data_IF_390993097497
#
_entry.id   IF_390993097497
#
_cell.length_a   1.000
_cell.length_b   1.000
_cell.length_c   1.000
_cell.angle_alpha   90.00
_cell.angle_beta   90.00
_cell.angle_gamma   90.00
#
_symmetry.space_group_name_H-M   'P 1'
#
loop_
_entity.id
_entity.type
_entity.pdbx_description
1 polymer ?
#
# COMPACT_ATOMS: atom_id res chain seq x y z
N UNK A 1 -21.23 -18.93 -4.39
CA UNK A 1 -20.05 -19.83 -3.61
C UNK A 1 -18.66 -18.53 -3.59
N UNK A 2 -18.20 -18.92 -2.11
CA UNK A 2 -17.24 -17.77 -1.43
C UNK A 2 -16.21 -18.40 -1.87
N UNK A 3 -15.20 -16.91 -1.46
CA UNK A 3 -13.23 -16.89 -2.20
C UNK A 3 -13.03 -16.68 -1.10
N UNK A 4 -11.25 -17.45 -1.27
CA UNK A 4 -10.40 -17.03 -0.47
C UNK A 4 -9.19 -16.52 -1.00
N UNK A 5 -8.17 -15.28 -0.31
CA UNK A 5 -7.20 -15.11 -0.54
C UNK A 5 -6.24 -15.07 0.41
N UNK A 6 -5.17 -15.79 0.07
CA UNK A 6 -4.25 -15.88 0.99
C UNK A 6 -2.77 -15.45 0.29
N UNK A 7 -2.21 -14.59 1.06
CA UNK A 7 -0.71 -13.91 0.87
C UNK A 7 0.04 -15.66 0.96
N UNK A 8 1.30 -15.27 0.28
CA UNK A 8 1.99 -16.99 -0.22
C UNK A 8 3.26 -17.11 0.95
N UNK A 9 3.69 -15.44 1.49
CA UNK A 9 4.56 -15.26 2.68
C UNK A 9 4.16 -15.53 4.15
N UNK A 10 2.60 -15.94 4.63
CA UNK A 10 1.87 -16.56 5.54
C UNK A 10 1.59 -17.70 5.62
N UNK A 11 2.31 -18.27 4.81
CA UNK A 11 2.07 -19.61 4.63
C UNK A 11 2.42 -20.95 5.73
N UNK A 12 2.29 -21.93 6.50
CA UNK A 12 3.06 -22.95 7.23
C UNK A 12 3.20 -23.47 6.32
N UNK A 13 4.48 -23.96 5.99
CA UNK A 13 4.27 -25.53 5.28
C UNK A 13 3.98 -26.63 5.99
N UNK A 14 3.26 -27.34 5.34
CA UNK A 14 2.78 -28.33 6.01
C UNK A 14 1.82 -28.48 6.77
N UNK A 15 1.43 -27.37 6.87
CA UNK A 15 0.29 -27.04 8.14
C UNK A 15 -1.47 -27.41 7.73
N UNK A 16 -1.92 -28.08 8.37
CA UNK A 16 -3.72 -28.01 7.99
C UNK A 16 -4.17 -26.86 8.79
N UNK A 17 -5.01 -25.93 8.11
CA UNK A 17 -5.58 -24.77 8.61
C UNK A 17 -6.73 -24.60 8.15
N UNK A 18 -7.82 -24.54 9.13
CA UNK A 18 -8.95 -24.42 8.69
C UNK A 18 -9.30 -22.46 8.17
N UNK A 19 -10.27 -22.17 7.31
CA UNK A 19 -10.23 -21.02 6.40
C UNK A 19 -11.67 -20.95 6.17
N UNK A 20 -11.89 -19.72 6.64
CA UNK A 20 -13.55 -19.56 6.55
C UNK A 20 -13.22 -18.55 5.43
N UNK A 21 -14.73 -18.73 4.53
CA UNK A 21 -14.92 -18.58 3.07
C UNK A 21 -15.58 -16.55 3.34
N UNK A 22 -15.31 -16.49 2.43
CA UNK A 22 -15.77 -14.74 1.80
C UNK A 22 -16.35 -14.40 0.88
N UNK A 23 -17.10 -13.28 0.55
CA UNK A 23 -17.72 -13.05 -0.76
C UNK A 23 -17.31 -12.72 -1.85
N UNK A 24 -17.82 -12.17 -3.03
CA UNK A 24 -17.15 -12.11 -3.94
C UNK A 24 -15.91 -11.26 -3.82
N UNK A 25 -16.38 -10.18 -3.12
CA UNK A 25 -15.40 -8.50 -2.81
C UNK A 25 -14.28 -8.93 -1.86
N UNK A 26 -14.33 -10.21 -1.26
CA UNK A 26 -13.35 -10.88 0.18
C UNK A 26 -13.38 -9.54 0.95
N UNK A 27 -14.84 -8.74 1.48
CA UNK A 27 -14.70 -8.14 2.41
C UNK A 27 -15.84 -8.64 3.77
N UNK A 28 -16.64 -9.69 3.16
CA UNK A 28 -17.42 -10.03 4.46
C UNK A 28 -17.66 -11.75 4.39
N UNK A 29 -17.33 -12.14 5.71
CA UNK A 29 -17.38 -13.73 5.79
C UNK A 29 -19.04 -14.14 4.94
N UNK A 30 -18.79 -15.44 4.19
CA UNK A 30 -19.98 -16.51 3.59
C UNK A 30 -19.80 -17.61 4.51
N UNK A 31 -21.09 -18.45 4.68
CA UNK A 31 -21.08 -19.25 4.85
C UNK A 31 -20.36 -20.35 4.56
N UNK A 32 -19.36 -21.03 4.87
CA UNK A 32 -18.81 -22.22 4.70
C UNK A 32 -17.31 -21.76 5.08
N UNK A 33 -16.36 -23.30 5.22
CA UNK A 33 -15.24 -23.06 5.61
C UNK A 33 -14.55 -24.16 4.88
N UNK A 34 -13.05 -23.77 4.34
CA UNK A 34 -12.41 -25.07 3.76
C UNK A 34 -11.15 -25.57 4.59
N UNK A 35 -11.03 -26.35 4.49
CA UNK A 35 -9.24 -26.67 5.14
C UNK A 35 -8.41 -27.01 4.05
N UNK A 36 -7.22 -26.42 3.97
CA UNK A 36 -6.36 -26.41 3.36
C UNK A 36 -4.86 -26.88 3.71
N UNK A 37 -4.27 -27.74 2.75
CA UNK A 37 -2.42 -27.88 3.22
C UNK A 37 -1.69 -27.47 2.48
N UNK A 38 -0.94 -26.36 2.47
CA UNK A 38 0.03 -26.20 1.63
C UNK A 38 1.10 -25.88 1.79
N UNK A 39 1.91 -25.88 0.96
CA UNK A 39 3.75 -25.78 1.18
C UNK A 39 4.36 -24.99 0.18
N UNK A 40 5.58 -24.53 0.30
CA UNK A 40 6.16 -22.87 -0.67
C UNK A 40 7.57 -23.23 -0.37
N UNK A 41 7.97 -23.79 -1.61
CA UNK A 41 9.35 -23.63 -1.53
C UNK A 41 9.44 -22.55 -2.47
N UNK A 42 10.46 -21.75 -2.66
CA UNK A 42 10.78 -20.75 -3.15
C UNK A 42 12.42 -20.20 -2.94
N UNK A 43 13.17 -19.88 -3.77
CA UNK A 43 14.70 -19.29 -3.69
C UNK A 43 14.27 -17.72 -3.53
N UNK A 44 15.01 -17.35 -2.29
CA UNK A 44 14.93 -16.04 -1.61
C UNK A 44 16.29 -15.34 -2.67
N UNK A 45 16.86 -15.11 -3.36
CA UNK A 45 17.95 -13.94 -4.33
C UNK A 45 16.87 -13.70 -5.47
N UNK A 46 16.45 -15.19 -5.92
CA UNK A 46 15.59 -15.34 -7.23
C UNK A 46 14.15 -14.10 -6.88
N UNK A 47 13.63 -14.43 -6.05
CA UNK A 47 12.15 -13.29 -5.35
C UNK A 47 12.67 -12.37 -5.61
N UNK A 48 14.14 -12.06 -5.04
CA UNK A 48 14.30 -10.44 -4.50
C UNK A 48 15.00 -9.97 -5.90
N UNK A 49 15.24 -10.70 -7.03
CA UNK A 49 15.31 -9.87 -8.51
C UNK A 49 14.27 -9.71 -8.90
N UNK A 50 13.11 -10.65 -8.82
CA UNK A 50 11.39 -10.14 -9.67
C UNK A 50 10.59 -9.40 -8.97
N UNK A 51 11.23 -9.22 -7.48
CA UNK A 51 10.56 -7.88 -6.84
C UNK A 51 10.58 -6.55 -7.69
N UNK A 52 11.99 -5.97 -8.19
CA UNK A 52 12.04 -4.84 -9.22
C UNK A 52 11.97 -5.15 -10.53
N UNK A 53 11.17 -6.20 -11.32
CA UNK A 53 10.64 -6.73 -12.67
C UNK A 53 9.49 -6.03 -12.81
N UNK A 54 8.74 -5.23 -13.73
CA UNK A 54 7.61 -4.94 -13.78
C UNK A 54 6.15 -6.46 -13.07
N UNK A 55 5.26 -5.64 -12.64
CA UNK A 55 4.41 -7.10 -12.40
C UNK A 55 3.36 -6.66 -13.48
N UNK A 56 3.20 -8.61 -13.79
CA UNK A 56 2.02 -8.67 -15.08
C UNK A 56 0.97 -8.17 -14.86
N UNK A 57 0.89 -7.35 -15.94
CA UNK A 57 -0.36 -6.37 -16.20
C UNK A 57 -1.52 -7.28 -16.50
N UNK A 58 -2.55 -6.58 -15.89
CA UNK A 58 -3.84 -7.54 -16.35
C UNK A 58 -4.28 -6.48 -17.42
N UNK A 59 -4.37 -6.54 -18.64
CA UNK A 59 -4.76 -6.05 -19.78
C UNK A 59 -6.24 -5.76 -19.77
N UNK A 60 -7.00 -6.65 -18.72
CA UNK A 60 -8.42 -7.16 -18.66
C UNK A 60 -9.12 -5.81 -17.29
N UNK A 61 -8.57 -4.66 -17.40
CA UNK A 61 -9.30 -3.85 -16.59
C UNK A 61 -10.39 -2.95 -17.30
N UNK A 62 -11.54 -3.44 -16.88
CA UNK A 62 -13.00 -2.64 -17.48
C UNK A 62 -12.59 -1.13 -17.07
N UNK A 63 -12.84 0.04 -17.75
CA UNK A 63 -12.21 1.41 -17.67
C UNK A 63 -13.45 1.34 -16.52
N UNK A 64 -12.80 1.98 -14.95
CA UNK A 64 -13.20 2.25 -14.19
C UNK A 64 -14.35 3.90 -14.39
N UNK A 65 -15.80 3.07 -14.37
CA UNK A 65 -16.55 4.51 -13.91
C UNK A 65 -16.31 5.41 -12.58
N UNK A 66 -16.41 6.42 -12.63
CA UNK A 66 -16.35 7.43 -11.72
C UNK A 66 -17.24 7.16 -10.77
N UNK A 67 -17.16 6.67 -9.20
CA UNK A 67 -17.56 6.67 -8.49
C UNK A 67 -17.17 6.99 -6.46
N UNK A 68 -18.44 8.26 -6.57
CA UNK A 68 -18.36 8.39 -6.10
C UNK A 68 -18.33 8.18 -4.35
N UNK A 69 -18.30 7.30 -3.66
CA UNK A 69 -17.95 6.37 -2.57
C UNK A 69 -16.38 6.24 -2.79
N UNK A 70 -15.53 5.88 -4.19
CA UNK A 70 -14.55 5.15 -3.84
C UNK A 70 -13.59 6.56 -3.52
N UNK A 71 -14.04 7.59 -4.71
CA UNK A 71 -13.60 9.19 -4.57
C UNK A 71 -13.28 9.42 -3.20
N UNK A 72 -14.73 9.75 -2.28
CA UNK A 72 -14.67 10.24 -1.06
C UNK A 72 -13.50 9.26 0.05
N UNK A 73 -13.44 7.74 -0.55
CA UNK A 73 -13.21 7.30 0.64
C UNK A 73 -11.58 7.21 0.28
N UNK A 74 -10.61 7.11 -0.67
CA UNK A 74 -9.40 7.85 -1.14
C UNK A 74 -9.30 9.13 -0.85
N UNK A 75 -10.05 10.46 -1.01
CA UNK A 75 -9.59 11.32 -0.37
C UNK A 75 -9.48 11.39 1.49
N UNK A 76 -10.64 10.81 1.86
CA UNK A 76 -10.38 10.19 3.26
C UNK A 76 -9.32 9.97 3.75
N UNK A 77 -8.20 8.78 3.13
CA UNK A 77 -7.30 8.52 3.01
C UNK A 77 -6.32 9.56 2.97
N UNK A 78 -6.41 10.44 1.54
CA UNK A 78 -5.50 11.20 1.34
C UNK A 78 -5.35 12.22 2.14
N UNK A 79 -6.29 12.82 3.13
CA UNK A 79 -6.17 13.95 3.79
C UNK A 79 -5.64 13.72 5.24
N UNK A 80 -5.76 12.30 5.75
CA UNK A 80 -4.99 12.68 6.90
C UNK A 80 -3.28 12.76 6.39
N UNK A 81 -2.75 12.32 5.32
CA UNK A 81 -1.57 12.53 5.31
C UNK A 81 -1.36 14.28 4.40
N UNK A 82 -1.89 14.87 4.22
CA UNK A 82 -2.15 16.37 3.56
C UNK A 82 -2.37 17.18 5.08
N UNK A 83 -3.25 16.43 6.40
CA UNK A 83 -3.18 17.36 7.45
C UNK A 83 -1.83 17.10 7.71
N UNK A 84 -1.03 16.01 7.97
CA UNK A 84 0.08 16.45 8.66
C UNK A 84 1.48 17.14 7.79
N UNK A 85 1.52 17.32 6.22
CA UNK A 85 2.40 17.43 5.39
C UNK A 85 1.89 19.15 5.90
N UNK A 86 0.71 19.87 5.95
CA UNK A 86 0.16 21.18 6.29
C UNK A 86 0.36 21.24 7.84
N UNK A 87 0.60 20.52 9.11
CA UNK A 87 0.98 20.91 9.94
C UNK A 87 2.66 21.03 9.55
N UNK A 88 3.63 19.93 9.23
CA UNK A 88 5.42 20.80 8.97
C UNK A 88 5.31 21.83 8.34
N UNK A 89 4.27 22.08 7.19
CA UNK A 89 4.84 23.33 6.80
C UNK A 89 4.11 24.43 7.82
N UNK A 90 3.41 24.50 8.54
CA UNK A 90 3.15 25.91 9.62
C UNK A 90 3.89 25.61 10.53
N UNK A 91 4.98 24.67 11.31
CA UNK A 91 5.81 24.44 11.88
C UNK A 91 6.98 25.05 11.41
N UNK A 92 7.02 24.60 10.37
CA UNK A 92 8.64 25.30 9.97
C UNK A 92 8.38 26.83 9.46
N UNK A 93 7.09 27.17 8.95
CA UNK A 93 6.64 28.32 9.09
C UNK A 93 6.94 29.57 10.19
N UNK A 94 6.24 29.13 11.38
CA UNK A 94 6.72 29.00 12.27
C UNK A 94 8.10 29.87 13.35
N UNK A 95 9.36 28.36 12.56
CA UNK A 95 9.94 28.89 12.77
C UNK A 95 11.01 29.75 12.06
N UNK A 96 10.43 30.35 11.04
CA UNK A 96 10.74 31.42 10.12
C UNK A 96 10.23 32.59 10.48
N UNK A 97 9.25 32.53 10.73
CA UNK A 97 8.07 33.96 11.69
C UNK A 97 8.35 34.38 13.00
N UNK A 98 9.41 33.57 13.46
CA UNK A 98 9.85 33.48 15.22
C UNK A 98 8.92 33.45 16.06
N UNK A 99 8.26 33.33 16.17
CA UNK A 99 7.23 32.58 17.46
C UNK A 99 7.61 32.59 18.30
N UNK A 100 8.66 31.19 18.78
CA UNK A 100 9.29 31.29 19.45
C UNK A 100 10.88 31.15 19.23
N UNK A 101 11.47 31.53 19.78
CA UNK A 101 12.99 32.11 19.82
C UNK A 101 14.16 31.11 19.24
N UNK A 102 14.30 30.25 20.94
CA UNK A 102 14.51 28.84 21.03
C UNK A 102 14.45 28.02 20.42
N UNK A 103 13.01 27.60 19.53
CA UNK A 103 13.10 26.67 18.34
C UNK A 103 13.60 27.58 17.16
N UNK A 104 13.15 28.71 16.76
CA UNK A 104 14.19 28.88 15.36
C UNK A 104 15.28 29.15 15.24
N UNK A 105 16.28 29.36 16.50
CA UNK A 105 17.84 29.10 16.61
C UNK A 105 18.05 27.97 16.64
N UNK A 106 17.75 26.70 16.74
CA UNK A 106 17.86 25.10 16.70
C UNK A 106 17.50 24.84 15.19
N UNK A 107 16.13 25.36 14.52
CA UNK A 107 15.81 24.98 13.81
C UNK A 107 17.14 25.38 12.27
N UNK A 108 17.52 26.70 12.66
CA UNK A 108 18.24 27.34 11.86
C UNK A 108 20.19 26.60 12.07
N UNK A 109 20.20 26.50 13.81
CA UNK A 109 21.25 25.80 13.88
C UNK A 109 21.53 24.23 13.00
N UNK A 110 20.78 23.45 12.96
CA UNK A 110 20.29 22.40 12.24
C UNK A 110 20.64 22.31 10.59
N UNK A 111 19.42 22.84 10.43
CA UNK A 111 19.88 24.22 8.85
C UNK A 111 21.60 24.22 8.27
N UNK A 112 21.71 24.69 8.86
CA UNK A 112 23.49 25.30 8.97
C UNK A 112 24.47 24.05 8.96
N UNK A 113 24.07 22.84 9.84
CA UNK A 113 25.05 21.82 10.02
C UNK A 113 24.13 21.01 8.39
N UNK A 114 23.25 20.82 8.59
CA UNK A 114 22.70 20.09 7.22
C UNK A 114 23.16 20.33 5.49
N UNK A 115 22.96 22.07 5.99
CA UNK A 115 23.49 22.70 4.33
C UNK A 115 25.39 21.94 4.28
N UNK A 116 25.86 22.67 5.40
CA UNK A 116 27.53 22.01 5.54
C UNK A 116 27.62 20.99 5.02
N UNK A 117 27.22 19.42 6.00
CA UNK A 117 27.41 18.21 5.52
C UNK A 117 26.99 17.30 5.13
N UNK A 118 26.08 17.74 4.65
CA UNK A 118 24.63 17.11 3.20
C UNK A 118 25.67 16.82 1.80
N UNK A 119 25.88 15.40 1.67
CA UNK A 119 26.07 14.66 0.34
C UNK A 119 25.55 14.51 0.37
N UNK A 120 25.48 13.99 -1.12
CA UNK A 120 24.19 12.72 -2.16
C UNK A 120 23.75 11.69 -1.12
N UNK A 121 25.08 10.86 -0.36
CA UNK A 121 25.18 9.62 0.14
C UNK A 121 23.86 9.34 1.46
N UNK A 122 24.06 10.82 2.21
CA UNK A 122 23.17 10.93 2.99
C UNK A 122 21.74 10.74 2.80
N UNK A 123 21.52 11.24 1.90
CA UNK A 123 19.49 10.64 1.75
C UNK A 123 19.33 9.25 1.09
N UNK A 124 20.24 8.44 0.61
CA UNK A 124 19.99 6.72 1.39
C UNK A 124 19.81 6.64 2.63
N UNK A 125 20.66 7.18 3.70
CA UNK A 125 21.13 7.14 4.68
C UNK A 125 19.70 7.54 5.70
N UNK A 126 19.36 9.43 5.56
CA UNK A 126 18.23 9.33 6.37
C UNK A 126 16.89 8.85 6.11
N UNK A 127 16.50 7.75 4.72
CA UNK A 127 15.92 7.20 4.48
C UNK A 127 15.90 5.77 5.26
N UNK A 128 17.03 5.12 5.77
CA UNK A 128 17.56 3.80 6.15
C UNK A 128 17.22 4.25 8.20
N UNK A 129 18.05 5.53 8.42
CA UNK A 129 17.71 5.94 9.60
C UNK A 129 15.97 5.81 9.83
N UNK A 130 14.98 6.17 9.14
CA UNK A 130 13.42 6.20 9.39
C UNK A 130 12.95 4.60 9.19
N UNK A 131 13.88 3.41 8.93
CA UNK A 131 13.67 2.40 9.08
C UNK A 131 14.36 1.74 10.59
N UNK A 132 15.19 2.55 10.88
CA UNK A 132 15.94 2.29 12.43
C UNK A 132 15.12 2.79 13.52
N UNK A 133 13.66 3.00 13.48
CA UNK A 133 12.92 3.74 14.13
C UNK A 133 12.57 2.69 15.51
N UNK A 134 12.85 2.75 16.65
CA UNK A 134 12.31 1.61 17.32
C UNK A 134 10.73 1.02 17.51
N UNK A 135 11.05 0.17 16.58
CA UNK A 135 9.79 -0.96 16.73
C UNK A 135 8.94 -1.36 17.69
N UNK A 136 8.05 -0.48 18.24
CA UNK A 136 6.92 -1.11 19.18
C UNK A 136 6.23 -1.63 18.02
N UNK A 137 6.90 -2.73 18.43
CA UNK A 137 6.13 -3.74 18.10
C UNK A 137 4.48 -4.16 18.64
N UNK A 138 3.56 -3.85 17.72
CA UNK A 138 2.34 -3.54 17.77
C UNK A 138 1.73 -5.12 17.72
N UNK A 139 2.50 -6.32 18.45
CA UNK A 139 1.59 -7.04 18.77
C UNK A 139 0.28 -7.07 19.38
N UNK A 140 -0.80 -6.82 18.75
CA UNK A 140 -1.87 -6.83 19.32
C UNK A 140 -2.80 -5.61 20.29
N UNK A 141 -1.97 -4.74 19.43
CA UNK A 141 -3.40 -3.40 20.04
C UNK A 141 -4.19 -3.01 18.86
N UNK A 142 -5.84 -3.32 19.07
CA UNK A 142 -6.39 -2.89 18.09
C UNK A 142 -6.40 -1.94 17.60
N UNK A 143 -6.05 -1.20 16.38
CA UNK A 143 -6.09 0.20 16.38
C UNK A 143 -7.24 0.81 16.61
N UNK A 144 -7.25 1.52 18.18
CA UNK A 144 -8.70 2.56 18.69
C UNK A 144 -9.14 3.50 17.45
N UNK A 145 -8.11 4.20 16.77
CA UNK A 145 -8.66 5.22 16.08
C UNK A 145 -9.51 4.60 14.76
N UNK A 146 -9.70 3.13 14.20
CA UNK A 146 -10.44 3.14 13.23
C UNK A 146 -11.83 2.98 13.38
N UNK A 147 -12.36 3.97 14.42
CA UNK A 147 -13.97 4.40 14.33
C UNK A 147 -13.57 5.71 13.36
N UNK A 148 -13.02 6.73 12.80
CA UNK A 148 -12.98 7.64 12.11
C UNK A 148 -13.21 7.22 10.85
N UNK A 149 -12.89 6.12 10.63
CA UNK A 149 -13.15 5.45 8.74
C UNK A 149 -14.27 4.45 9.20
N UNK A 150 -14.97 4.58 9.22
CA UNK A 150 -16.55 4.16 8.90
C UNK A 150 -16.56 4.76 7.15
N UNK A 151 -16.33 3.54 7.00
CA UNK A 151 -16.97 3.99 5.02
C UNK A 151 -18.30 4.47 4.98
N UNK A 152 -18.32 5.55 4.76
CA UNK A 152 -19.87 6.42 4.74
C UNK A 152 -21.03 5.78 4.10
N UNK A 153 -21.78 4.83 5.06
CA UNK A 153 -22.83 4.15 4.52
C UNK A 153 -23.88 5.28 3.80
N UNK A 154 -23.59 6.21 3.10
CA UNK A 154 -24.49 6.57 2.20
C UNK A 154 -24.91 5.86 1.46
N UNK A 155 -25.82 5.76 1.04
CA UNK A 155 -26.72 4.48 -0.12
C UNK A 155 -26.07 4.01 -1.33
N UNK A 156 -26.09 3.24 -1.70
CA UNK A 156 -26.16 2.96 -3.29
C UNK A 156 -26.80 4.24 -4.17
N UNK A 157 -26.87 5.00 -4.22
CA UNK A 157 -27.71 6.10 -4.89
C UNK A 157 -26.21 6.24 -6.17
N UNK A 158 -26.22 5.02 -6.87
CA UNK A 158 -25.42 5.34 -8.35
C UNK A 158 -26.55 6.75 -8.66
N UNK A 159 -25.87 7.81 -8.75
CA UNK A 159 -26.88 8.94 -9.16
C UNK A 159 -26.63 8.49 -10.82
N UNK A 160 -27.12 8.09 -11.76
CA UNK A 160 -27.35 7.86 -12.70
C UNK A 160 -28.31 9.47 -13.27
N UNK A 161 -27.62 10.45 -13.14
CA UNK A 161 -28.00 11.77 -13.64
C UNK A 161 -28.68 11.75 -15.08
N UNK A 162 -29.63 10.22 -15.63
CA UNK A 162 -30.58 10.44 -16.42
C UNK A 162 -30.56 12.25 -16.73
N UNK A 163 -29.77 12.42 -18.02
CA UNK A 163 -29.99 13.58 -18.65
C UNK A 163 -31.18 14.11 -19.43
N UNK A 164 -32.16 15.08 -18.93
CA UNK A 164 -33.23 14.81 -19.85
C UNK A 164 -33.20 15.61 -21.05
N UNK A 165 -33.84 15.11 -22.03
CA UNK A 165 -33.34 15.06 -23.32
C UNK A 165 -33.64 16.27 -23.39
N UNK A 166 -32.18 16.96 -25.00
CA UNK A 166 -32.28 17.72 -25.98
C UNK A 166 -31.32 19.43 -25.21
N UNK A 167 -30.57 19.24 -25.86
CA UNK A 167 -29.61 20.43 -26.78
C UNK A 167 -28.17 20.01 -26.94
N UNK A 168 -27.87 19.61 -28.32
CA UNK A 168 -26.71 19.39 -28.88
C UNK A 168 -25.70 18.42 -28.38
N UNK A 169 -25.33 17.61 -28.89
CA UNK A 169 -24.01 16.99 -29.36
C UNK A 169 -23.30 17.21 -28.57
N UNK A 170 -22.45 18.04 -28.25
CA UNK A 170 -22.07 18.83 -27.62
C UNK A 170 -21.72 19.16 -26.41
N UNK A 171 -23.06 18.97 -25.89
CA UNK A 171 -23.03 19.24 -23.98
C UNK A 171 -22.69 17.88 -23.14
N UNK A 172 -23.76 16.87 -24.26
CA UNK A 172 -23.33 15.09 -23.57
C UNK A 172 -22.00 14.57 -24.04
N UNK A 173 -21.20 15.45 -24.79
CA UNK A 173 -19.84 14.92 -25.33
C UNK A 173 -19.02 15.65 -24.11
N UNK A 174 -19.10 17.21 -23.35
CA UNK A 174 -18.19 17.66 -22.65
C UNK A 174 -18.86 17.35 -21.26
N UNK A 175 -20.07 16.69 -20.97
CA UNK A 175 -20.30 15.93 -19.86
C UNK A 175 -19.35 14.46 -19.21
N UNK A 176 -19.67 13.65 -20.43
CA UNK A 176 -18.76 12.07 -20.57
C UNK A 176 -17.53 12.70 -20.28
N UNK A 177 -16.98 13.78 -21.40
CA UNK A 177 -15.01 13.83 -21.07
C UNK A 177 -14.93 14.75 -19.45
N UNK A 178 -15.79 15.11 -19.48
CA UNK A 178 -16.36 16.16 -17.20
C UNK A 178 -15.79 14.43 -16.84
N UNK A 179 -16.77 13.17 -16.84
CA UNK A 179 -16.99 12.06 -16.18
C UNK A 179 -15.50 11.26 -16.56
N UNK A 180 -15.26 11.31 -17.69
CA UNK A 180 -13.90 10.76 -17.80
C UNK A 180 -12.85 11.59 -17.10
N UNK A 181 -12.66 12.38 -17.14
CA UNK A 181 -11.30 12.92 -16.24
C UNK A 181 -11.70 13.30 -15.00
N UNK A 182 -12.93 13.53 -14.22
CA UNK A 182 -13.15 13.38 -12.90
C UNK A 182 -13.00 11.15 -12.54
N UNK A 183 -12.76 10.53 -12.85
CA UNK A 183 -12.52 8.80 -13.08
C UNK A 183 -11.09 8.75 -13.14
N UNK A 184 -10.42 9.68 -14.04
CA UNK A 184 -9.21 9.26 -14.07
C UNK A 184 -8.14 10.40 -13.16
N UNK A 185 -8.79 11.36 -12.61
CA UNK A 185 -8.77 12.39 -10.98
C UNK A 185 -8.54 11.28 -10.09
N UNK A 186 -9.75 10.25 -9.84
CA UNK A 186 -9.83 9.24 -9.21
C UNK A 186 -9.21 8.32 -8.75
N UNK A 187 -8.85 7.92 -9.89
CA UNK A 187 -7.95 6.66 -9.87
C UNK A 187 -6.55 7.13 -9.64
N UNK A 188 -5.78 8.19 -9.90
CA UNK A 188 -4.36 8.90 -9.62
C UNK A 188 -4.43 9.44 -7.99
N UNK A 189 -6.01 9.59 -7.93
CA UNK A 189 -5.67 9.87 -5.76
C UNK A 189 -6.16 8.67 -5.28
N UNK A 190 -6.49 7.36 -6.17
CA UNK A 190 -6.53 6.06 -5.26
C UNK A 190 -5.25 5.66 -5.68
N UNK A 191 -4.25 5.34 -6.37
CA UNK A 191 -3.21 5.22 -6.65
C UNK A 191 -1.91 5.88 -5.43
N UNK A 192 -2.16 7.23 -5.44
CA UNK A 192 -1.02 7.74 -5.08
C UNK A 192 -1.43 7.70 -3.40
N UNK A 193 -2.92 7.12 -2.87
CA UNK A 193 -3.33 7.14 -1.44
C UNK A 193 -2.79 5.87 -1.59
N UNK A 194 -3.24 4.63 -2.13
CA UNK A 194 -2.33 3.71 -2.09
C UNK A 194 -0.39 3.34 -2.15
N UNK A 195 -0.31 4.13 -2.85
CA UNK A 195 1.23 3.74 -2.89
C UNK A 195 1.55 4.59 -1.34
N UNK A 196 1.23 5.49 -1.21
CA UNK A 196 1.39 6.61 0.20
C UNK A 196 1.57 4.94 1.31
N UNK A 197 0.13 4.40 1.07
CA UNK A 197 0.28 3.49 2.21
C UNK A 197 1.01 2.19 2.23
N UNK A 198 1.30 1.74 0.70
CA UNK A 198 2.24 0.86 0.80
C UNK A 198 4.46 1.07 1.27
N UNK A 199 3.95 2.55 0.82
CA UNK A 199 5.55 3.22 1.95
C UNK A 199 5.47 3.37 3.17
N UNK A 200 4.17 3.77 3.66
CA UNK A 200 4.43 3.42 5.03
C UNK A 200 4.06 2.27 5.69
N UNK A 201 3.43 1.07 4.99
CA UNK A 201 3.71 -0.13 5.31
C UNK A 201 5.05 -0.94 4.70
N UNK A 202 5.94 -0.77 4.14
CA UNK A 202 7.22 -0.75 3.94
C UNK A 202 8.27 -0.41 5.00
N UNK A 203 8.26 0.67 5.94
CA UNK A 203 8.51 1.61 7.01
C UNK A 203 8.23 1.03 7.74
N UNK A 204 6.93 0.21 8.36
CA UNK A 204 6.28 -0.34 9.60
C UNK A 204 6.69 -1.99 9.17
N UNK A 205 7.27 -2.37 8.54
CA UNK A 205 7.43 -3.75 8.45
C UNK A 205 6.47 -4.61 8.35
N UNK A 206 5.30 -3.93 7.58
CA UNK A 206 3.93 -4.48 7.83
C UNK A 206 3.85 -6.14 6.69
N UNK A 207 5.52 -6.23 5.83
CA UNK A 207 5.90 -7.61 5.17
C UNK A 207 7.48 -7.57 5.57
N UNK A 208 7.93 -8.72 6.44
CA UNK A 208 9.65 -8.51 7.25
C UNK A 208 10.32 -8.38 5.96
N UNK A 209 10.23 -9.40 5.09
CA UNK A 209 10.73 -9.58 4.28
C UNK A 209 11.43 -8.68 2.87
N UNK A 210 10.16 -7.94 2.29
CA UNK A 210 10.38 -6.86 1.69
C UNK A 210 10.77 -5.49 2.31
N UNK A 211 10.75 -5.54 3.68
CA UNK A 211 11.30 -4.18 4.28
C UNK A 211 13.12 -4.46 4.25
N UNK A 212 13.24 -6.26 5.00
CA UNK A 212 14.56 -6.20 5.05
C UNK A 212 15.26 -5.91 3.42
N UNK A 213 14.96 -6.26 2.33
CA UNK A 213 15.19 -6.11 1.02
C UNK A 213 15.21 -4.45 0.82
N UNK A 214 14.33 -3.91 1.17
CA UNK A 214 14.37 -2.14 0.97
C UNK A 214 15.82 -1.61 2.03
N UNK A 215 16.21 -2.15 2.76
CA UNK A 215 17.54 -2.03 4.16
C UNK A 215 18.45 -2.21 3.35
N UNK A 216 18.78 -3.88 2.71
CA UNK A 216 19.67 -3.71 2.06
C UNK A 216 20.13 -3.09 0.64
N UNK A 217 18.92 -3.44 0.09
CA UNK A 217 18.99 -2.17 -1.20
C UNK A 217 19.68 -1.23 -1.17
N UNK A 218 18.73 -0.25 0.33
CA UNK A 218 19.64 1.14 0.27
C UNK A 218 20.79 0.93 0.75
N UNK A 219 21.05 -0.06 1.55
CA UNK A 219 22.66 0.15 2.36
C UNK A 219 23.74 0.02 1.28
N UNK A 220 23.36 -1.16 -0.22
CA UNK A 220 24.14 -0.99 -1.02
C UNK A 220 23.89 0.07 -2.18
N UNK A 221 22.71 0.83 -2.24
CA UNK A 221 22.61 2.14 -2.65
C UNK A 221 24.05 3.38 -1.80
N UNK A 222 23.91 3.35 -0.56
CA UNK A 222 24.42 3.91 0.10
C UNK A 222 26.02 4.08 -0.11
N UNK A 223 26.56 2.82 -0.12
CA UNK A 223 27.90 2.68 -0.13
C UNK A 223 28.75 2.90 -1.91
N UNK A 224 27.69 2.28 -2.87
CA UNK A 224 27.87 3.09 -4.03
C UNK A 224 28.03 4.60 -4.14
N UNK A 225 27.06 5.28 -3.73
CA UNK A 225 27.24 7.15 -3.12
C UNK A 225 28.67 7.65 -2.26
N UNK A 226 28.77 6.45 -1.79
CA UNK A 226 29.85 6.82 -0.89
C UNK A 226 31.35 6.88 -1.79
N UNK A 227 31.73 5.37 -2.36
CA UNK A 227 32.58 5.63 -3.42
C UNK A 227 32.53 5.66 -4.31
N UNK A 228 31.58 6.12 -5.43
CA UNK A 228 31.38 6.69 -6.79
C UNK A 228 31.02 8.14 -6.78
N UNK A 229 32.08 9.03 -7.22
CA UNK A 229 31.31 10.64 -7.53
C UNK A 229 30.25 10.93 -8.41
N UNK A 230 29.49 11.74 -8.34
CA UNK A 230 28.02 12.30 -8.46
C UNK A 230 28.08 11.91 -10.09
N UNK A 231 29.38 12.62 -10.65
CA UNK A 231 29.37 12.98 -11.85
C UNK A 231 29.60 11.90 -12.54
N UNK A 232 30.53 10.69 -12.33
CA UNK A 232 30.08 8.94 -12.90
C UNK A 232 28.77 8.59 -12.48
N UNK A 233 28.01 8.49 -11.52
CA UNK A 233 26.86 8.34 -11.82
C UNK A 233 25.79 8.47 -12.56
N UNK A 234 25.89 10.24 -12.70
CA UNK A 234 25.01 10.86 -13.67
C UNK A 234 25.39 10.73 -15.47
N UNK A 235 27.06 10.36 -15.54
CA UNK A 235 27.23 10.17 -17.01
C UNK A 235 26.90 8.53 -17.03
N UNK A 236 27.01 7.54 -16.07
CA UNK A 236 26.42 6.32 -16.92
C UNK A 236 25.25 6.07 -16.89
N UNK A 237 24.34 6.89 -15.62
CA UNK A 237 22.76 7.10 -16.49
C UNK A 237 22.49 7.67 -17.20
N UNK A 238 23.16 8.69 -18.05
CA UNK A 238 22.76 9.30 -18.78
C UNK A 238 23.20 8.71 -20.48
N UNK A 239 24.05 7.50 -19.85
CA UNK A 239 25.01 6.56 -21.50
C UNK A 239 23.52 5.27 -21.28
N UNK A 240 23.30 4.92 -20.38
CA UNK A 240 22.38 3.90 -20.31
C UNK A 240 20.62 4.75 -20.58
N UNK A 241 20.59 5.79 -20.13
CA UNK A 241 19.07 6.33 -21.06
C UNK A 241 19.11 6.71 -22.35
N UNK A 242 19.84 7.14 -22.67
CA UNK A 242 20.57 7.40 -24.33
C UNK A 242 20.36 6.36 -25.08
N UNK A 243 21.04 4.92 -24.63
CA UNK A 243 21.43 3.38 -25.29
C UNK A 243 20.13 2.61 -25.30
N UNK A 244 19.58 2.68 -23.99
CA UNK A 244 18.14 1.98 -23.73
C UNK A 244 17.18 1.81 -24.55
N UNK A 245 16.89 3.07 -25.09
CA UNK A 245 15.91 2.84 -26.34
C UNK A 245 16.01 2.70 -27.91
N UNK A 246 17.98 2.79 -27.81
CA UNK A 246 18.52 2.40 -29.02
C UNK A 246 18.81 1.10 -29.22
N UNK A 247 19.49 0.07 -28.40
CA UNK A 247 19.46 -1.12 -27.89
C UNK A 247 18.28 -2.09 -27.96
N UNK A 248 17.14 -1.74 -27.55
CA UNK A 248 16.13 -2.37 -27.16
C UNK A 248 14.85 -1.85 -27.11
N UNK A 249 14.29 -1.81 -28.86
CA UNK A 249 12.90 -1.25 -29.18
C UNK A 249 11.79 -1.46 -28.48
N UNK A 250 11.63 -2.80 -28.37
CA UNK A 250 10.65 -3.49 -27.23
C UNK A 250 10.24 -3.25 -25.70
N UNK A 251 11.33 -2.00 -25.30
CA UNK A 251 11.61 -2.74 -23.58
C UNK A 251 10.42 -1.60 -23.41
N UNK A 252 9.41 -1.86 -22.49
CA UNK A 252 8.66 -1.59 -21.56
C UNK A 252 9.14 -1.24 -20.47
N UNK A 253 8.98 0.58 -20.89
CA UNK A 253 10.12 1.87 -19.63
C UNK A 253 9.05 1.36 -18.06
N UNK A 254 10.11 0.58 -17.19
CA UNK A 254 9.07 0.28 -16.22
C UNK A 254 10.58 1.65 -14.99
N UNK A 255 10.10 1.45 -13.97
CA UNK A 255 10.27 2.30 -12.51
C UNK A 255 10.29 0.95 -11.70
N UNK A 256 11.76 0.83 -11.26
CA UNK A 256 12.28 0.11 -10.61
C UNK A 256 11.61 0.05 -8.85
N UNK A 257 11.84 1.17 -8.14
CA UNK A 257 11.06 1.82 -7.23
C UNK A 257 9.06 1.63 -7.30
N UNK A 258 8.89 2.24 -8.20
CA UNK A 258 7.56 1.58 -8.12
C UNK A 258 6.93 -0.22 -8.51
N UNK A 259 8.00 -0.37 -9.24
CA UNK A 259 7.60 -1.95 -9.43
C UNK A 259 7.57 -2.70 -7.99
N UNK A 260 8.98 -2.14 -7.18
CA UNK A 260 9.38 -3.04 -5.77
C UNK A 260 7.75 -2.40 -4.96
N UNK A 261 7.78 -1.33 -4.67
CA UNK A 261 6.28 -0.98 -4.07
C UNK A 261 5.48 -1.50 -4.32
N UNK A 262 5.01 -1.48 -5.55
CA UNK A 262 3.57 -2.33 -6.30
C UNK A 262 3.67 -3.95 -5.30
N UNK A 263 4.62 -4.48 -4.74
CA UNK A 263 4.73 -5.92 -4.26
C UNK A 263 4.42 -5.55 -2.60
N UNK A 264 4.57 -4.54 -1.92
CA UNK A 264 3.81 -3.80 -0.27
C UNK A 264 2.63 -4.21 -0.57
N UNK A 265 1.96 -4.39 0.25
CA UNK A 265 0.30 -4.86 0.49
C UNK A 265 -0.20 -3.02 0.73
N UNK A 266 -1.28 -2.83 -0.12
CA UNK A 266 -1.84 -1.64 0.43
C UNK A 266 -3.06 -1.82 1.88
N UNK A 267 -3.43 -0.74 2.42
CA UNK A 267 -4.33 -0.86 3.68
C UNK A 267 -5.60 -1.89 3.31
N UNK A 268 -6.22 -1.91 1.73
CA UNK A 268 -7.07 -2.33 1.30
C UNK A 268 -6.37 -3.79 1.24
N UNK A 269 -5.50 -4.10 0.85
CA UNK A 269 -5.17 -5.58 0.56
C UNK A 269 -5.13 -6.64 1.69
N UNK A 270 -4.24 -5.46 2.64
CA UNK A 270 -4.14 -5.97 4.06
C UNK A 270 -5.81 -6.83 4.56
N UNK A 271 -6.66 -5.66 4.53
CA UNK A 271 -7.63 -5.88 4.79
C UNK A 271 -8.40 -7.27 4.05
N UNK A 272 -8.33 -7.49 2.62
CA UNK A 272 -8.66 -8.82 1.82
C UNK A 272 -7.34 -9.66 1.95
N UNK A 273 -7.15 -9.83 2.74
CA UNK A 273 -6.30 -11.02 3.39
C UNK A 273 -6.16 -11.44 4.97
N UNK A 274 -7.12 -10.42 5.76
CA UNK A 274 -7.16 -10.64 7.32
C UNK A 274 -8.23 -11.97 7.29
N UNK A 275 -7.76 -12.68 7.98
CA UNK A 275 -8.62 -14.01 8.33
C UNK A 275 -9.61 -13.58 9.11
N UNK A 276 -11.07 -14.43 8.89
CA UNK A 276 -11.90 -14.35 9.96
C UNK A 276 -11.94 -15.52 10.89
N UNK A 277 -12.43 -14.97 11.93
CA UNK A 277 -12.60 -16.58 12.71
C UNK A 277 -13.56 -17.54 12.68
N UNK A 278 -12.69 -18.51 12.53
CA UNK A 278 -13.60 -19.87 12.04
C UNK A 278 -14.45 -20.32 12.72
N UNK A 279 -15.95 -20.71 12.78
CA UNK A 279 -16.53 -21.26 13.73
C UNK A 279 -16.82 -22.10 14.01
N UNK A 280 -15.47 -22.33 15.15
CA UNK A 280 -15.54 -24.07 15.97
C UNK A 280 -16.81 -24.16 15.93
N UNK A 281 -16.89 -25.30 15.23
CA UNK A 281 -18.36 -26.45 15.45
C UNK A 281 -18.22 -26.98 16.34
N UNK A 282 -18.38 -26.30 17.43
CA UNK A 282 -18.39 -26.66 18.81
C UNK A 282 -20.10 -27.78 18.88
N UNK A 283 -20.41 -28.50 18.19
CA UNK A 283 -21.57 -29.74 18.09
C UNK A 283 -20.72 -30.71 17.97
N UNK A 284 -20.33 -31.53 18.59
CA UNK A 284 -20.03 -32.85 18.61
C UNK A 284 -19.66 -33.64 20.07
N UNK A 285 -19.50 -33.44 21.49
CA UNK A 285 -19.02 -33.89 22.33
C UNK A 285 -20.13 -33.75 23.86
N UNK A 286 -21.27 -32.83 23.42
CA UNK A 286 -22.14 -33.25 24.62
C UNK A 286 -23.74 -34.26 24.09
N UNK A 287 -23.65 -34.49 23.27
CA UNK A 287 -25.05 -35.35 22.85
C UNK A 287 -24.51 -36.76 23.08
N UNK A 288 -23.27 -37.29 23.44
CA UNK A 288 -22.96 -39.13 23.66
C UNK A 288 -23.31 -39.41 25.37
N UNK A 289 -23.33 -37.91 26.27
CA UNK A 289 -23.57 -38.54 27.10
C UNK A 289 -24.63 -38.11 28.22
N UNK A 290 -25.59 -38.40 27.23
CA UNK A 290 -27.07 -38.01 27.86
C UNK A 290 -28.11 -39.25 27.82
N UNK A 291 -27.49 -40.56 27.21
CA UNK A 291 -28.64 -40.90 26.49
C UNK A 291 -28.21 -42.56 27.46
N UNK A 292 -28.40 -43.18 28.73
CA UNK A 292 -28.67 -44.60 29.41
C UNK A 292 -28.77 -44.21 30.70
N UNK A 293 -30.68 -43.73 31.14
CA UNK A 293 -30.69 -44.54 32.65
C UNK A 293 -32.39 -44.38 32.14
N UNK A 294 -32.52 -45.90 31.61
CA UNK A 294 -33.86 -46.32 31.89
C UNK A 294 -33.88 -47.70 32.47
N UNK A 295 -34.60 -48.24 33.82
CA UNK A 295 -35.20 -49.52 34.51
C UNK A 295 -34.20 -50.35 34.81
N UNK A 296 -34.23 -50.07 36.15
CA UNK A 296 -34.71 -51.21 37.40
C UNK A 296 -35.07 -50.44 38.44
#
# INVERSE_FOLDING_TARGET
MGKIAIPLLQIQNCERKWYALKDRKLRTPVKGQILLEMDIIWNPIRAAIRTFTPRELKYMQIDPKFKRRIFMNSYARLRGFLLVLVQIRDYVQSCFDWDSPMRSIFAFLLFIIFVYFFHIHHIPIIILLFFLRPHKIKYLEPNRNENNNKPISESDEEIEMSGQSSSSSSIRERFNTLQDTMAKVQDMMDFTASLLERIRNTFNFTQPYLSTLAIVTLSIVTILLYFVPLRWIIMIWGINKFTKKLRNPNLIPNNELLDFLSRVPSNNEIRIYKEFTVQEVRDNVQINNGGNKVNK
#
